data_IF_778228857926
#
_entry.id   IF_778228857926
#
_cell.length_a   1.000
_cell.length_b   1.000
_cell.length_c   1.000
_cell.angle_alpha   90.00
_cell.angle_beta   90.00
_cell.angle_gamma   90.00
#
_symmetry.space_group_name_H-M   'P 1'
#
loop_
_entity.id
_entity.type
_entity.pdbx_description
1 polymer ?
#
# COMPACT_ATOMS: atom_id res chain seq x y z
N UNK A 1 35.37 65.08 11.34
CA UNK A 1 35.30 63.93 11.29
C UNK A 1 36.10 62.64 12.04
N UNK A 2 35.88 62.69 13.06
CA UNK A 2 36.38 61.31 14.13
C UNK A 2 36.37 59.80 14.20
N UNK A 3 37.03 59.43 13.47
CA UNK A 3 36.85 58.04 13.61
C UNK A 3 37.36 57.29 14.74
N UNK A 4 36.69 56.51 15.76
CA UNK A 4 36.88 55.88 17.13
C UNK A 4 38.62 55.00 15.88
N UNK A 5 39.33 55.04 17.34
CA UNK A 5 40.56 54.46 17.03
C UNK A 5 40.34 52.74 17.49
N UNK A 6 40.33 51.85 17.06
CA UNK A 6 40.21 50.45 17.57
C UNK A 6 41.47 49.94 18.14
N UNK A 7 40.84 49.30 19.01
CA UNK A 7 42.13 48.72 20.16
C UNK A 7 42.71 47.61 19.21
N UNK A 8 43.78 47.28 19.34
CA UNK A 8 44.79 46.49 18.77
C UNK A 8 44.71 45.19 19.42
N UNK A 9 44.13 44.24 18.85
CA UNK A 9 44.08 42.56 19.65
C UNK A 9 45.16 41.67 19.80
N UNK A 10 45.56 41.63 21.09
CA UNK A 10 47.45 41.13 20.71
C UNK A 10 47.27 39.63 20.45
N UNK A 11 47.90 38.79 19.81
CA UNK A 11 48.19 37.61 18.84
C UNK A 11 47.88 36.37 20.15
N UNK A 12 47.35 36.72 21.16
CA UNK A 12 46.79 36.01 22.24
C UNK A 12 45.47 35.83 21.83
N UNK A 13 45.12 36.81 22.23
CA UNK A 13 43.25 36.71 22.00
C UNK A 13 43.07 36.59 20.94
N UNK A 14 43.72 36.33 19.95
CA UNK A 14 43.56 36.34 18.17
C UNK A 14 43.57 35.02 18.05
N UNK A 15 44.52 33.80 18.65
CA UNK A 15 44.88 32.51 19.48
C UNK A 15 43.53 31.79 19.73
N UNK A 16 43.48 32.37 21.04
CA UNK A 16 41.99 32.34 21.79
C UNK A 16 40.45 32.56 21.48
N UNK A 17 40.44 33.66 20.43
CA UNK A 17 39.15 33.71 19.50
C UNK A 17 39.13 32.45 18.21
N UNK A 18 40.12 32.06 17.76
CA UNK A 18 40.29 30.70 16.74
C UNK A 18 39.86 29.42 17.35
N UNK A 19 40.50 29.27 18.69
CA UNK A 19 39.85 27.86 19.37
C UNK A 19 38.31 27.70 19.88
N UNK A 20 38.26 29.28 20.78
CA UNK A 20 36.87 29.23 21.55
C UNK A 20 35.91 29.07 20.72
N UNK A 21 35.58 29.77 19.61
CA UNK A 21 34.68 29.47 18.69
C UNK A 21 34.20 28.49 18.10
N UNK A 22 35.31 27.76 17.29
CA UNK A 22 34.85 26.59 16.66
C UNK A 22 34.58 25.14 18.06
N UNK A 23 34.64 25.38 19.34
CA UNK A 23 34.82 24.46 20.30
C UNK A 23 33.33 24.87 21.00
N UNK A 24 33.21 26.09 21.60
CA UNK A 24 31.69 26.39 21.20
C UNK A 24 30.52 25.98 20.35
N UNK A 25 31.15 25.95 19.35
CA UNK A 25 30.13 25.77 17.92
C UNK A 25 29.93 23.71 18.12
N UNK A 26 30.99 23.26 18.39
CA UNK A 26 30.79 21.58 18.83
C UNK A 26 30.21 21.08 19.71
N UNK A 27 30.14 22.20 20.83
CA UNK A 27 29.51 21.83 22.25
C UNK A 27 28.30 21.99 22.42
N UNK A 28 27.43 23.05 21.37
CA UNK A 28 26.28 23.59 21.13
C UNK A 28 25.86 22.21 20.11
N UNK A 29 26.45 21.53 19.16
CA UNK A 29 26.04 20.75 18.37
C UNK A 29 25.74 20.00 19.48
N UNK A 30 26.96 19.27 19.85
CA UNK A 30 26.43 17.93 20.78
C UNK A 30 25.70 18.33 21.71
N UNK A 31 25.18 19.32 22.57
CA UNK A 31 24.38 19.62 23.61
C UNK A 31 22.92 19.54 23.20
N UNK A 32 22.46 20.23 21.05
CA UNK A 32 21.61 19.91 20.34
C UNK A 32 21.34 18.57 20.03
N UNK A 33 22.30 17.51 19.74
CA UNK A 33 22.12 16.10 19.52
C UNK A 33 21.87 15.49 20.81
N UNK A 34 22.04 15.89 22.24
CA UNK A 34 22.08 15.31 23.65
C UNK A 34 20.61 15.51 24.43
N UNK A 35 19.98 17.20 23.99
CA UNK A 35 18.78 17.37 24.15
C UNK A 35 17.50 17.28 23.21
N UNK A 36 18.37 16.71 22.21
CA UNK A 36 16.90 16.82 20.86
C UNK A 36 16.93 15.15 21.60
N UNK A 37 16.06 14.60 22.14
CA UNK A 37 15.18 13.58 22.08
C UNK A 37 14.79 13.58 20.38
N UNK A 38 15.39 12.48 19.99
CA UNK A 38 15.08 12.14 18.25
C UNK A 38 13.97 12.27 18.02
N UNK A 39 13.47 12.82 17.28
CA UNK A 39 11.86 12.62 16.77
C UNK A 39 11.59 11.53 15.87
N UNK A 40 11.58 10.86 17.01
CA UNK A 40 10.65 9.27 16.84
C UNK A 40 9.53 9.99 16.45
N UNK A 41 8.85 9.75 15.36
CA UNK A 41 7.23 9.74 14.93
C UNK A 41 6.33 8.46 15.91
N UNK A 42 5.56 9.16 16.91
CA UNK A 42 4.86 8.44 17.83
C UNK A 42 4.41 7.39 16.57
N UNK A 43 4.38 5.93 17.43
CA UNK A 43 3.36 5.18 15.78
C UNK A 43 2.17 5.59 15.75
N UNK A 44 1.05 5.37 14.80
CA UNK A 44 0.20 5.97 14.37
C UNK A 44 -1.01 4.71 15.27
N UNK A 45 -1.65 5.07 15.82
CA UNK A 45 -2.60 3.88 16.53
C UNK A 45 -4.03 4.12 15.66
N UNK A 46 -4.83 2.75 15.42
CA UNK A 46 -5.98 3.04 14.66
C UNK A 46 -6.13 1.69 14.41
N UNK A 47 -7.33 1.72 13.35
CA UNK A 47 -7.59 0.66 12.57
C UNK A 47 -7.59 0.32 11.07
N UNK A 48 -6.55 -0.60 10.85
CA UNK A 48 -6.03 -0.75 9.24
C UNK A 48 -7.24 -1.96 8.94
N UNK A 49 -8.09 -1.96 7.60
CA UNK A 49 -9.15 -2.69 6.83
C UNK A 49 -8.39 -2.96 5.50
N UNK A 50 -7.92 -3.81 5.52
CA UNK A 50 -6.86 -4.63 4.26
C UNK A 50 -7.71 -5.10 3.58
N UNK A 51 -8.64 -4.66 2.41
CA UNK A 51 -9.74 -5.78 1.47
C UNK A 51 -8.61 -6.22 0.41
N UNK A 52 -8.80 -7.19 0.55
CA UNK A 52 -8.21 -8.33 -0.61
C UNK A 52 -8.80 -9.37 -1.27
N UNK A 53 -8.97 -9.09 -3.25
CA UNK A 53 -9.58 -9.24 -3.94
C UNK A 53 -8.74 -9.53 -5.52
N UNK A 54 -9.62 -10.72 -5.93
CA UNK A 54 -8.73 -10.90 -7.06
C UNK A 54 -9.86 -10.19 -8.21
N UNK A 55 -8.58 -10.15 -9.21
CA UNK A 55 -9.48 -9.52 -10.78
C UNK A 55 -10.34 -10.18 -11.07
N UNK A 56 -11.57 -9.45 -11.37
CA UNK A 56 -12.69 -9.82 -11.85
C UNK A 56 -12.68 -10.84 -12.98
N UNK A 57 -14.00 -11.26 -13.50
CA UNK A 57 -13.55 -12.61 -14.50
C UNK A 57 -13.15 -11.90 -15.39
N UNK A 58 -12.14 -13.28 -16.34
CA UNK A 58 -11.28 -13.00 -17.82
C UNK A 58 -11.91 -13.59 -18.97
N UNK A 59 -11.49 -13.48 -19.86
CA UNK A 59 -11.82 -13.93 -21.47
C UNK A 59 -11.20 -15.70 -20.96
N UNK A 60 -11.83 -16.55 -21.50
CA UNK A 60 -11.15 -18.21 -21.87
C UNK A 60 -10.27 -17.91 -22.20
N UNK A 61 -10.24 -17.44 -23.39
CA UNK A 61 -8.73 -17.58 -24.08
C UNK A 61 -7.74 -16.62 -23.16
N UNK A 62 -7.74 -15.79 -22.30
CA UNK A 62 -7.04 -15.13 -21.42
C UNK A 62 -6.34 -14.41 -22.01
N UNK A 63 -6.12 -12.92 -22.08
CA UNK A 63 -6.30 -11.90 -22.90
C UNK A 63 -5.06 -10.95 -22.19
N UNK A 64 -5.17 -10.73 -20.91
CA UNK A 64 -4.64 -10.20 -20.16
C UNK A 64 -5.70 -8.93 -19.56
N UNK A 65 -6.83 -8.38 -20.26
CA UNK A 65 -7.90 -8.23 -19.42
C UNK A 65 -9.19 -8.71 -18.83
N UNK A 66 -10.09 -8.45 -18.73
CA UNK A 66 -11.55 -8.55 -18.34
C UNK A 66 -12.33 -8.80 -19.14
N UNK A 67 -13.50 -9.96 -19.13
CA UNK A 67 -14.60 -9.83 -19.99
C UNK A 67 -15.60 -9.00 -19.91
N UNK A 68 -16.61 -9.19 -20.62
CA UNK A 68 -17.72 -7.89 -19.82
C UNK A 68 -18.24 -8.18 -18.67
N UNK A 69 -18.66 -9.69 -18.13
CA UNK A 69 -19.25 -10.10 -17.01
C UNK A 69 -17.73 -9.31 -15.79
N UNK A 70 -16.40 -9.23 -16.08
CA UNK A 70 -15.67 -8.94 -15.13
C UNK A 70 -15.91 -7.28 -15.09
N UNK A 71 -16.10 -6.46 -16.50
CA UNK A 71 -16.05 -5.20 -16.39
C UNK A 71 -17.66 -4.76 -15.76
N UNK A 72 -18.90 -5.85 -15.80
CA UNK A 72 -19.66 -5.22 -15.09
C UNK A 72 -19.49 -5.74 -13.54
N UNK A 73 -18.86 -6.83 -13.00
CA UNK A 73 -18.20 -7.25 -11.53
C UNK A 73 -17.80 -5.40 -11.16
N UNK A 74 -17.16 -4.98 -12.04
CA UNK A 74 -15.65 -4.01 -11.85
C UNK A 74 -16.66 -2.75 -11.34
N UNK A 75 -18.01 -2.75 -11.87
CA UNK A 75 -18.65 -1.61 -11.88
C UNK A 75 -19.35 -1.67 -10.66
N UNK A 76 -19.89 -2.88 -10.64
CA UNK A 76 -20.59 -3.32 -9.52
C UNK A 76 -19.79 -3.26 -8.13
N UNK A 77 -18.20 -3.38 -8.04
CA UNK A 77 -17.73 -3.39 -6.87
C UNK A 77 -17.52 -1.77 -6.19
N UNK A 78 -17.80 -0.19 -7.20
CA UNK A 78 -17.44 1.00 -6.70
C UNK A 78 -18.94 0.94 -5.87
N UNK A 79 -19.96 0.09 -5.83
CA UNK A 79 -20.76 0.52 -4.87
C UNK A 79 -20.74 -1.02 -3.84
N UNK A 80 -20.29 -2.03 -4.23
CA UNK A 80 -20.56 -3.01 -2.96
C UNK A 80 -19.12 -2.66 -2.22
N UNK A 81 -18.15 -2.40 -2.34
CA UNK A 81 -16.53 -1.89 -1.73
C UNK A 81 -17.00 -0.86 -0.38
N UNK A 82 -17.43 -0.24 -0.72
CA UNK A 82 -17.10 1.00 0.00
C UNK A 82 -18.57 1.20 1.31
N UNK A 83 -19.99 0.07 0.28
CA UNK A 83 -21.05 0.19 1.43
C UNK A 83 -20.71 -0.93 2.37
N UNK A 84 -19.76 -2.40 2.10
CA UNK A 84 -19.66 -3.41 3.07
C UNK A 84 -18.27 -3.24 3.68
N UNK A 85 -17.18 -1.99 3.30
CA UNK A 85 -15.70 -2.15 4.08
C UNK A 85 -15.50 -0.62 4.35
N UNK A 86 -16.25 0.46 4.00
CA UNK A 86 -16.06 1.70 4.02
C UNK A 86 -15.69 2.50 2.94
N UNK A 87 -15.12 3.42 2.48
CA UNK A 87 -14.86 4.04 1.61
C UNK A 87 -13.13 4.06 1.89
N UNK A 88 -12.43 3.48 0.70
CA UNK A 88 -11.13 3.46 0.95
C UNK A 88 -10.60 4.61 1.08
N UNK A 89 -9.53 4.49 1.53
CA UNK A 89 -8.39 5.81 1.69
C UNK A 89 -7.05 5.44 0.84
N UNK A 90 -7.07 4.36 0.19
CA UNK A 90 -6.03 3.53 -0.68
C UNK A 90 -6.48 2.68 -1.12
N UNK A 91 -5.81 2.79 -2.90
CA UNK A 91 -6.02 1.18 -3.89
C UNK A 91 -4.59 1.56 -4.09
N UNK A 92 -4.43 -0.41 -4.30
CA UNK A 92 -3.73 -0.97 -4.83
C UNK A 92 -3.64 -1.78 -6.39
N UNK A 93 -3.66 -1.70 -7.28
CA UNK A 93 -3.58 -3.32 -8.17
C UNK A 93 -2.02 -3.37 -8.56
N UNK A 94 -2.03 -4.59 -9.19
CA UNK A 94 -0.61 -5.10 -9.48
C UNK A 94 -0.20 -4.79 -10.57
N UNK A 95 0.85 -4.00 -10.94
CA UNK A 95 1.27 -3.18 -12.03
C UNK A 95 1.31 -4.15 -13.68
N UNK A 96 0.08 -3.17 -14.44
CA UNK A 96 0.12 -3.65 -15.91
C UNK A 96 1.49 -4.07 -16.50
N UNK A 97 2.53 -3.22 -15.82
CA UNK A 97 4.19 -3.78 -17.06
C UNK A 97 4.14 -5.30 -16.66
N UNK A 98 4.12 -5.90 -15.59
CA UNK A 98 3.94 -7.48 -15.80
C UNK A 98 3.16 -7.89 -16.90
N UNK A 99 3.74 -9.11 -17.66
CA UNK A 99 2.94 -9.79 -18.56
C UNK A 99 2.38 -11.21 -18.16
N UNK A 100 1.31 -11.57 -18.94
CA UNK A 100 1.47 -12.82 -18.65
C UNK A 100 0.99 -14.07 -19.39
N UNK A 101 1.48 -15.14 -19.40
CA UNK A 101 1.83 -16.00 -20.81
C UNK A 101 0.26 -16.77 -20.74
N UNK A 102 -0.48 -16.71 -22.21
CA UNK A 102 -1.91 -17.08 -22.02
C UNK A 102 -2.58 -17.08 -23.20
N UNK A 103 -3.85 -18.10 -23.77
CA UNK A 103 -4.37 -18.73 -24.86
C UNK A 103 -3.48 -19.47 -25.72
N UNK A 104 -4.38 -19.28 -26.92
CA UNK A 104 -3.60 -20.53 -28.04
C UNK A 104 -1.96 -19.60 -28.37
N UNK A 105 -1.09 -20.64 -27.74
CA UNK A 105 0.44 -20.47 -28.30
C UNK A 105 0.93 -19.29 -27.06
N UNK A 106 0.22 -19.39 -25.88
CA UNK A 106 1.01 -19.07 -24.88
C UNK A 106 1.58 -17.92 -24.76
N UNK A 107 0.77 -16.53 -25.31
CA UNK A 107 1.04 -15.62 -25.89
C UNK A 107 1.05 -14.56 -24.55
N UNK A 108 2.28 -13.82 -24.58
CA UNK A 108 2.55 -12.29 -23.80
C UNK A 108 1.19 -11.43 -23.82
N UNK A 109 0.88 -11.02 -22.75
CA UNK A 109 -0.08 -9.95 -22.30
C UNK A 109 0.18 -9.23 -21.46
N UNK A 110 -0.05 -7.49 -21.36
CA UNK A 110 -0.28 -7.38 -20.38
C UNK A 110 -1.08 -7.55 -19.64
N UNK A 111 -0.83 -7.41 -17.88
CA UNK A 111 -1.31 -8.02 -17.24
C UNK A 111 -2.27 -6.65 -16.67
N UNK A 112 -3.19 -6.20 -17.34
CA UNK A 112 -4.26 -5.32 -16.72
C UNK A 112 -5.74 -5.52 -16.15
N UNK A 113 -5.65 -6.63 -15.60
CA UNK A 113 -7.30 -6.98 -15.08
C UNK A 113 -7.33 -6.62 -13.60
N UNK A 114 -6.28 -6.42 -12.60
CA UNK A 114 -6.50 -6.17 -11.31
C UNK A 114 -6.58 -4.34 -11.62
N UNK A 115 -5.54 -3.72 -12.33
CA UNK A 115 -6.04 -2.39 -12.48
C UNK A 115 -7.38 -1.94 -12.73
N UNK A 116 -7.80 -3.16 -14.28
CA UNK A 116 -9.23 -2.86 -14.30
C UNK A 116 -10.34 -2.98 -13.08
N UNK A 117 -10.06 -3.83 -12.30
CA UNK A 117 -11.24 -4.17 -11.45
C UNK A 117 -11.26 -3.49 -10.70
N UNK A 118 -10.40 -2.72 -9.77
CA UNK A 118 -10.30 -1.11 -9.04
C UNK A 118 -10.45 0.14 -9.76
N UNK A 119 -10.65 0.10 -10.89
CA UNK A 119 -10.69 1.20 -11.90
C UNK A 119 -12.00 2.07 -11.58
N UNK A 120 -13.12 1.46 -11.53
CA UNK A 120 -14.12 2.29 -11.24
C UNK A 120 -14.86 2.49 -10.21
N UNK A 121 -14.29 1.55 -8.50
CA UNK A 121 -13.88 2.12 -7.48
C UNK A 121 -12.92 3.49 -7.23
N UNK A 122 -12.18 3.70 -7.74
CA UNK A 122 -11.10 4.32 -7.97
C UNK A 122 -11.82 5.91 -8.18
N UNK A 123 -12.27 6.01 -9.53
CA UNK A 123 -12.24 6.72 -10.28
C UNK A 123 -13.59 7.86 -9.30
N UNK A 124 -15.01 6.27 -9.07
CA UNK A 124 -15.65 7.09 -7.97
C UNK A 124 -15.72 7.77 -7.01
N UNK A 125 -14.69 7.29 -6.12
CA UNK A 125 -13.92 7.78 -4.78
C UNK A 125 -12.89 8.50 -4.85
N UNK A 126 -12.59 9.39 -6.44
CA UNK A 126 -11.58 10.15 -6.55
C UNK A 126 -9.79 9.73 -5.96
N UNK A 127 -9.93 8.46 -5.78
CA UNK A 127 -8.40 7.86 -5.65
C UNK A 127 -7.59 7.82 -6.51
N UNK A 128 -6.39 7.93 -6.76
CA UNK A 128 -5.27 7.30 -7.20
C UNK A 128 -5.12 5.95 -7.01
N UNK A 129 -4.79 4.77 -7.92
CA UNK A 129 -4.52 3.20 -7.43
C UNK A 129 -2.91 3.19 -7.44
N UNK A 130 -2.49 2.88 -6.98
CA UNK A 130 -0.97 2.45 -6.91
C UNK A 130 -0.61 1.18 -7.44
N UNK A 131 0.28 1.44 -8.36
CA UNK A 131 0.69 0.02 -9.14
C UNK A 131 2.02 0.26 -9.09
N UNK A 132 2.90 0.67 -8.34
CA UNK A 132 4.56 0.03 -7.82
C UNK A 132 5.35 -1.14 -7.96
N UNK A 133 3.59 -2.43 -7.48
CA UNK A 133 4.60 -3.98 -7.17
C UNK A 133 3.57 -4.84 -8.19
N UNK A 134 4.59 -5.34 -8.86
CA UNK A 134 4.13 -6.54 -9.94
C UNK A 134 3.07 -7.57 -8.86
N UNK A 135 2.54 -8.99 -9.80
CA UNK A 135 1.88 -9.57 -8.40
C UNK A 135 2.67 -10.78 -8.02
N UNK A 136 3.77 -10.31 -8.13
CA UNK A 136 4.97 -11.36 -7.48
C UNK A 136 5.48 -10.91 -6.99
N UNK A 137 5.14 -9.46 -6.59
CA UNK A 137 6.06 -8.27 -5.33
C UNK A 137 5.09 -8.47 -4.23
N UNK A 138 5.07 -9.92 -3.65
CA UNK A 138 4.20 -9.95 -2.36
C UNK A 138 4.69 -9.31 -1.21
N UNK A 139 6.14 -9.73 -0.80
CA UNK A 139 6.84 -9.13 0.08
C UNK A 139 6.85 -7.91 0.16
N UNK A 140 7.35 -7.45 -1.04
CA UNK A 140 7.55 -5.81 -0.82
C UNK A 140 5.67 -4.74 -0.72
N UNK A 141 4.92 -5.34 -1.05
CA UNK A 141 3.68 -5.05 -0.75
C UNK A 141 3.51 -5.16 0.75
N UNK A 142 3.55 -6.33 1.20
CA UNK A 142 3.33 -6.48 2.49
C UNK A 142 4.09 -5.79 3.03
N UNK A 143 4.85 -5.69 3.00
CA UNK A 143 6.14 -4.28 3.87
C UNK A 143 5.42 -2.84 3.51
N UNK A 144 5.32 -2.45 2.77
CA UNK A 144 4.68 -1.06 2.44
C UNK A 144 3.24 -0.97 3.21
N UNK A 145 2.20 -2.03 3.22
CA UNK A 145 1.24 -2.16 3.65
C UNK A 145 1.21 -1.90 5.71
N UNK A 146 2.82 -2.21 6.54
CA UNK A 146 3.14 -1.93 7.30
C UNK A 146 3.20 -0.73 8.12
N UNK A 147 3.71 0.38 6.69
CA UNK A 147 4.03 1.80 6.88
C UNK A 147 2.86 2.25 7.90
N UNK A 148 3.25 3.55 8.81
CA UNK A 148 2.26 4.17 9.53
C UNK A 148 1.29 4.74 8.91
N UNK A 149 1.51 5.60 7.60
CA UNK A 149 0.39 5.85 6.94
C UNK A 149 -0.85 5.57 6.93
N UNK A 150 -0.53 3.90 6.81
CA UNK A 150 -2.23 2.99 7.08
C UNK A 150 -2.98 2.57 8.29
N UNK A 151 -1.95 2.40 9.48
CA UNK A 151 -1.96 2.09 10.53
C UNK A 151 -3.93 2.52 11.06
N UNK A 152 -4.16 3.65 10.28
CA UNK A 152 -6.31 4.26 10.32
C UNK A 152 -6.39 4.48 9.28
N UNK A 153 -6.89 3.04 7.88
CA UNK A 153 -7.06 3.34 7.23
C UNK A 153 -7.47 1.83 6.19
N UNK A 154 -8.62 2.35 5.44
CA UNK A 154 -9.19 0.94 4.52
C UNK A 154 -8.31 1.48 2.93
N UNK A 155 -8.32 0.06 3.02
CA UNK A 155 -7.44 -0.36 1.95
C UNK A 155 -8.05 -1.76 0.78
N UNK A 156 -8.16 -1.43 -0.43
CA UNK A 156 -8.16 -1.98 -1.34
C UNK A 156 -7.37 -2.92 -2.35
N UNK A 157 -7.40 -4.19 -2.27
CA UNK A 157 -5.81 -4.52 -3.25
C UNK A 157 -6.45 -5.59 -4.06
N UNK A 158 -6.91 -5.42 -5.24
CA UNK A 158 -7.07 -6.49 -6.81
C UNK A 158 -5.96 -6.75 -6.68
N UNK A 159 -5.78 -7.99 -7.03
CA UNK A 159 -4.98 -8.81 -6.90
C UNK A 159 -4.62 -10.05 -8.43
N UNK A 160 -3.54 -10.97 -8.63
CA UNK A 160 -3.64 -12.38 -8.98
C UNK A 160 -4.26 -13.36 -7.97
N UNK A 161 -4.83 -14.23 -8.07
CA UNK A 161 -5.28 -15.57 -7.28
C UNK A 161 -4.00 -16.15 -6.99
N UNK A 162 -2.72 -16.08 -7.83
CA UNK A 162 -1.69 -17.00 -7.67
C UNK A 162 -1.20 -16.71 -6.67
N UNK A 163 -1.49 -15.08 -6.44
CA UNK A 163 -0.51 -15.03 -5.30
C UNK A 163 -0.94 -13.90 -4.19
N UNK A 164 -2.25 -13.98 -3.91
CA UNK A 164 -3.27 -14.01 -2.71
C UNK A 164 -3.05 -14.48 -2.14
N UNK A 165 -2.67 -15.88 -1.52
CA UNK A 165 -2.31 -16.66 -0.59
C UNK A 165 -1.27 -16.01 0.17
N UNK A 166 0.30 -16.07 -0.59
CA UNK A 166 1.19 -15.55 -0.17
C UNK A 166 1.06 -13.94 0.45
N UNK A 167 0.48 -13.19 -0.15
CA UNK A 167 0.61 -11.50 0.39
C UNK A 167 -0.38 -11.84 1.29
N UNK A 168 -1.20 -12.23 1.26
CA UNK A 168 -2.32 -12.38 3.19
C UNK A 168 -1.73 -12.55 3.61
N UNK A 169 -0.83 -14.15 3.83
CA UNK A 169 -0.12 -14.62 4.71
C UNK A 169 0.76 -13.79 5.20
N UNK A 170 1.84 -13.32 4.21
CA UNK A 170 2.74 -12.46 4.85
C UNK A 170 2.48 -11.48 5.26
N UNK A 171 1.64 -10.29 4.85
CA UNK A 171 1.26 -9.79 6.14
C UNK A 171 0.55 -9.81 7.28
N UNK A 172 0.02 -11.51 7.34
CA UNK A 172 -0.31 -11.64 8.16
C UNK A 172 1.15 -12.30 9.85
N UNK A 173 1.63 -12.55 8.83
CA UNK A 173 3.38 -13.08 9.41
C UNK A 173 3.76 -11.69 9.92
N UNK A 174 4.22 -10.38 9.00
CA UNK A 174 4.58 -9.06 9.38
C UNK A 174 3.73 -8.58 10.45
N UNK A 175 2.08 -8.81 10.50
CA UNK A 175 1.55 -7.78 11.80
C UNK A 175 1.57 -8.68 13.18
N UNK A 176 1.58 -9.47 12.84
CA UNK A 176 1.95 -10.62 13.92
C UNK A 176 3.10 -10.76 14.37
N UNK A 177 4.21 -10.91 13.99
CA UNK A 177 5.59 -11.04 14.03
C UNK A 177 5.36 -12.92 14.34
N UNK A 178 4.87 -13.05 13.76
CA UNK A 178 4.65 -15.04 13.78
C UNK A 178 4.53 -15.74 12.20
N UNK A 179 4.72 -16.96 12.19
CA UNK A 179 4.66 -17.44 10.76
C UNK A 179 3.11 -17.87 11.49
N UNK A 180 2.15 -17.34 10.16
CA UNK A 180 0.63 -17.36 10.19
C UNK A 180 0.41 -17.99 9.20
N UNK A 181 -0.86 -18.99 8.87
CA UNK A 181 -1.11 -19.20 7.20
C UNK A 181 -2.52 -19.39 7.65
N UNK A 182 -3.06 -17.79 6.98
CA UNK A 182 -4.68 -17.98 7.29
C UNK A 182 -5.36 -18.04 5.68
N UNK A 183 -4.80 -18.18 4.90
CA UNK A 183 -4.83 -19.56 3.34
C UNK A 183 -3.91 -19.70 2.70
N UNK A 184 -4.75 -21.57 2.33
CA UNK A 184 -3.84 -21.73 1.52
C UNK A 184 -3.66 -22.00 -0.17
N UNK A 185 -4.77 -21.64 -0.45
CA UNK A 185 -5.54 -21.23 -2.07
C UNK A 185 -6.30 -20.15 -2.15
N UNK A 186 -6.29 -20.13 -3.76
CA UNK A 186 -7.03 -18.86 -4.35
C UNK A 186 -7.58 -19.82 -5.46
N UNK A 187 -8.83 -20.55 -5.69
CA UNK A 187 -8.88 -21.34 -6.58
C UNK A 187 -9.60 -20.65 -8.27
N UNK A 188 -8.84 -20.98 -9.20
CA UNK A 188 -9.25 -20.60 -10.55
C UNK A 188 -10.60 -19.86 -10.56
N UNK A 189 -11.47 -20.43 -10.37
CA UNK A 189 -13.14 -19.74 -10.91
C UNK A 189 -13.65 -18.65 -9.32
N UNK A 190 -12.81 -19.24 -8.66
CA UNK A 190 -13.10 -17.83 -7.52
C UNK A 190 -13.14 -16.37 -7.67
N UNK A 191 -13.70 -16.20 -8.40
CA UNK A 191 -14.03 -14.23 -8.35
C UNK A 191 -14.79 -13.54 -7.29
N UNK A 192 -15.43 -14.21 -6.22
CA UNK A 192 -16.42 -13.80 -5.28
C UNK A 192 -15.94 -13.40 -4.29
N UNK A 193 -14.97 -14.69 -3.82
CA UNK A 193 -14.18 -14.27 -2.56
C UNK A 193 -14.01 -12.63 -2.63
N UNK A 194 -13.55 -12.07 -1.01
CA UNK A 194 -12.98 -10.94 -0.56
C UNK A 194 -12.56 -11.46 0.78
N UNK A 195 -11.24 -11.37 0.95
CA UNK A 195 -10.06 -11.64 2.12
C UNK A 195 -10.53 -10.10 2.82
N UNK A 196 -10.66 -9.86 4.29
CA UNK A 196 -10.58 -8.76 4.97
C UNK A 196 -9.62 -9.00 6.02
N UNK A 197 -8.36 -8.62 5.90
CA UNK A 197 -7.57 -8.27 7.58
C UNK A 197 -7.61 -7.22 8.23
N UNK A 198 -8.14 -7.44 9.91
CA UNK A 198 -8.06 -5.89 10.17
C UNK A 198 -7.13 -6.29 11.24
N UNK A 199 -6.06 -5.25 11.25
CA UNK A 199 -5.24 -4.97 12.35
C UNK A 199 -5.42 -3.76 12.88
N UNK A 200 -5.87 -3.93 14.21
CA UNK A 200 -5.24 -3.19 15.21
C UNK A 200 -4.38 -2.38 16.04
N UNK A 201 -3.52 -1.19 15.41
CA UNK A 201 -2.67 -0.78 16.49
C UNK A 201 -2.45 0.20 17.20
N UNK A 202 -1.52 -0.37 17.76
CA UNK A 202 -1.44 0.11 19.73
C UNK A 202 0.10 0.00 19.91
N UNK A 203 0.64 1.17 19.84
CA UNK A 203 1.80 1.24 20.12
C UNK A 203 3.37 0.72 19.03
N UNK A 204 2.91 0.74 18.04
CA UNK A 204 3.57 0.38 16.94
C UNK A 204 3.49 -1.62 17.12
N UNK A 205 2.13 -1.75 17.29
CA UNK A 205 1.84 -3.24 17.60
C UNK A 205 0.19 -3.20 16.95
N UNK A 206 -0.03 -4.50 16.07
CA UNK A 206 -1.13 -5.08 15.73
C UNK A 206 -1.79 -6.07 16.42
N UNK A 207 -3.05 -6.36 16.22
CA UNK A 207 -3.63 -7.12 16.39
C UNK A 207 -4.21 -7.61 15.48
N UNK A 208 -4.61 -8.83 15.06
CA UNK A 208 -5.00 -8.98 13.64
C UNK A 208 -6.23 -10.03 13.60
N UNK A 209 -7.15 -9.79 13.14
CA UNK A 209 -8.62 -10.26 12.69
C UNK A 209 -8.55 -10.70 11.49
N UNK A 210 -9.70 -11.79 10.84
CA UNK A 210 -9.77 -12.03 9.65
C UNK A 210 -10.94 -12.97 9.33
N UNK A 211 -10.91 -12.47 8.07
CA UNK A 211 -12.92 -12.83 7.32
C UNK A 211 -12.18 -13.10 6.02
N UNK A 212 -12.84 -14.43 5.69
CA UNK A 212 -13.58 -14.76 3.89
C UNK A 212 -15.10 -14.13 3.81
N UNK A 213 -15.23 -13.61 3.06
CA UNK A 213 -16.72 -13.45 2.36
C UNK A 213 -16.90 -13.29 1.21
N UNK A 214 -18.27 -13.19 1.00
CA UNK A 214 -18.83 -13.00 -1.10
C UNK A 214 -18.53 -11.56 -0.89
N UNK A 215 -18.40 -11.32 -1.87
CA UNK A 215 -19.16 -10.16 -2.74
C UNK A 215 -20.70 -10.29 -3.01
N UNK A 216 -21.18 -11.34 -3.62
CA UNK A 216 -22.81 -11.68 -4.17
C UNK A 216 -22.33 -11.50 -5.35
N UNK A 217 -21.73 -11.17 -6.32
CA UNK A 217 -21.63 -11.20 -7.90
C UNK A 217 -21.64 -11.91 -8.37
N UNK A 218 -21.75 -13.06 -8.18
CA UNK A 218 -21.73 -14.49 -9.19
C UNK A 218 -22.88 -13.99 -9.97
N UNK A 219 -22.59 -14.94 -11.22
CA UNK A 219 -23.15 -15.29 -12.38
C UNK A 219 -24.03 -13.56 -12.89
N UNK A 220 -23.36 -12.33 -12.51
CA UNK A 220 -23.26 -11.57 -13.36
C UNK A 220 -23.71 -11.46 -14.66
N UNK A 221 -24.37 -10.32 -15.40
CA UNK A 221 -24.69 -10.37 -16.77
C UNK A 221 -23.69 -10.39 -17.51
N UNK A 222 -23.36 -10.82 -18.71
CA UNK A 222 -22.41 -11.05 -19.58
C UNK A 222 -22.22 -10.53 -20.60
N UNK A 223 -23.19 -10.03 -21.04
CA UNK A 223 -23.14 -8.39 -21.95
C UNK A 223 -22.40 -7.40 -21.93
N UNK A 224 -21.70 -6.31 -22.37
CA UNK A 224 -21.34 -5.40 -21.86
C UNK A 224 -22.28 -4.15 -21.57
N UNK A 225 -21.56 -3.40 -20.78
CA UNK A 225 -22.54 -2.17 -20.73
C UNK A 225 -22.75 -1.18 -22.05
N UNK A 226 -24.06 -0.67 -22.02
CA UNK A 226 -24.30 -0.12 -23.38
C UNK A 226 -23.83 1.21 -22.63
N UNK A 227 -23.42 2.22 -23.63
CA UNK A 227 -22.71 3.75 -23.97
C UNK A 227 -24.60 4.38 -23.68
N UNK A 228 -24.83 5.39 -22.49
CA UNK A 228 -26.43 6.05 -22.42
C UNK A 228 -26.12 7.45 -22.81
#
# INVERSE_FOLDING_TARGET
MNMPKMPSITRLQRRLAWCFFPSLLVASALAFFTLGKGVHAEPKNGTQTLVFLRHAEKPAMGLGQLNCQGLNRAIELSEVLPREFGKADFIFAANPSRHVEEGEGDQSYSYVRPLMTVGPSAIKLGLPVNLDFGANDTADLADELMQDKYHNAVIYTAWSHGYLPELINKVAEEASGKSINLLDDWTNDDFDSVVVVTLKWVDGKATLDYKNQKQGLNNGTQTCPEAT
#
